data_IF_120386123642
#
_entry.id   IF_120386123642
#
_cell.length_a   1.000
_cell.length_b   1.000
_cell.length_c   1.000
_cell.angle_alpha   90.00
_cell.angle_beta   90.00
_cell.angle_gamma   90.00
#
_symmetry.space_group_name_H-M   'P 1'
#
loop_
_entity.id
_entity.type
_entity.pdbx_description
1 polymer ?
#
# COMPACT_ATOMS: atom_id res chain seq x y z
N UNK A 1 15.25 22.88 -9.03
CA UNK A 1 14.76 21.36 -8.59
C UNK A 1 14.18 21.86 -7.66
N UNK A 2 12.61 21.16 -7.31
CA UNK A 2 12.43 20.91 -6.14
C UNK A 2 11.95 20.30 -5.64
N UNK A 3 11.45 19.37 -4.27
CA UNK A 3 10.93 17.97 -4.04
C UNK A 3 9.63 18.05 -3.75
N UNK A 4 8.84 17.94 -4.41
CA UNK A 4 7.17 18.05 -3.98
C UNK A 4 6.97 16.85 -3.10
N UNK A 5 5.93 16.90 -1.79
CA UNK A 5 5.11 15.81 -1.43
C UNK A 5 4.05 16.06 -0.76
N UNK A 6 3.48 15.04 -0.88
CA UNK A 6 1.96 15.42 0.28
C UNK A 6 1.32 14.38 0.76
N UNK A 7 0.16 14.72 1.48
CA UNK A 7 -0.21 13.59 2.14
C UNK A 7 -1.55 14.40 3.01
N UNK A 8 -2.32 12.79 2.83
CA UNK A 8 -4.17 13.28 3.61
C UNK A 8 -4.19 11.97 4.91
N UNK A 9 -4.81 12.53 5.47
CA UNK A 9 -5.30 12.27 6.85
C UNK A 9 -6.84 12.47 6.72
N UNK A 10 -8.01 10.87 6.96
CA UNK A 10 -9.23 11.03 7.38
C UNK A 10 -9.26 9.88 8.56
N UNK A 11 -10.76 10.41 9.01
CA UNK A 11 -11.28 9.15 9.62
C UNK A 11 -11.58 7.91 9.06
N UNK A 12 -11.70 6.77 10.23
CA UNK A 12 -12.99 5.77 9.79
C UNK A 12 -14.47 6.40 9.76
N UNK A 13 -14.69 6.02 8.14
CA UNK A 13 -16.00 6.33 7.57
C UNK A 13 -16.01 7.06 6.63
N UNK A 14 -14.76 7.84 6.13
CA UNK A 14 -14.28 9.04 5.20
C UNK A 14 -12.78 8.39 4.08
N UNK A 15 -13.24 6.69 4.11
CA UNK A 15 -11.91 5.99 3.60
C UNK A 15 -13.13 4.76 3.43
N UNK A 16 -12.05 4.35 2.05
CA UNK A 16 -12.63 2.75 1.76
C UNK A 16 -11.63 2.01 2.13
N UNK A 17 -11.71 1.03 2.69
CA UNK A 17 -10.46 -0.32 2.60
C UNK A 17 -11.70 -1.43 2.75
N UNK A 18 -10.96 -2.19 1.98
CA UNK A 18 -11.59 -3.43 1.20
C UNK A 18 -10.19 -4.88 1.69
N UNK A 19 -10.27 -5.61 2.19
CA UNK A 19 -9.01 -6.18 2.18
C UNK A 19 -8.94 -7.44 0.82
N UNK A 20 -10.02 -7.80 0.82
CA UNK A 20 -9.94 -8.66 -0.56
C UNK A 20 -11.59 -8.58 -1.34
N UNK A 21 -11.66 -8.14 -2.57
CA UNK A 21 -10.30 -7.71 -3.51
C UNK A 21 -9.77 -6.04 -2.68
N UNK A 22 -8.18 -6.48 -2.57
CA UNK A 22 -7.71 -5.37 -2.11
C UNK A 22 -8.14 -3.89 -2.24
N UNK A 23 -8.34 -3.19 -1.45
CA UNK A 23 -8.43 -1.67 -1.96
C UNK A 23 -8.31 -0.86 -0.84
N UNK A 24 -7.26 0.31 -1.06
CA UNK A 24 -7.51 1.34 -0.02
C UNK A 24 -8.28 3.01 -0.42
N UNK A 25 -8.88 3.42 -0.80
CA UNK A 25 -8.68 4.68 -0.75
C UNK A 25 -9.05 6.07 0.30
N UNK A 26 -8.43 6.96 0.00
CA UNK A 26 -8.76 8.02 0.39
C UNK A 26 -9.17 9.62 -0.39
N UNK A 27 -10.39 9.93 -0.72
CA UNK A 27 -10.47 10.93 -1.38
C UNK A 27 -10.36 10.47 -2.99
N UNK A 28 -9.23 10.73 -3.33
CA UNK A 28 -9.28 10.96 -5.43
C UNK A 28 -7.53 10.15 -4.92
N UNK A 29 -7.26 9.42 -3.95
CA UNK A 29 -6.14 8.36 -3.94
C UNK A 29 -6.48 6.99 -3.54
N UNK A 30 -5.84 6.53 -4.64
CA UNK A 30 -6.27 4.86 -4.21
C UNK A 30 -5.22 4.02 -4.49
N UNK A 31 -5.10 2.93 -3.87
CA UNK A 31 -4.37 1.66 -4.11
C UNK A 31 -5.22 0.87 -4.06
N UNK A 32 -5.26 -0.33 -5.45
CA UNK A 32 -6.30 -1.19 -5.46
C UNK A 32 -5.47 -2.31 -6.31
N UNK A 33 -5.76 -3.70 -5.44
CA UNK A 33 -5.34 -5.04 -6.24
C UNK A 33 -6.32 -5.58 -6.91
N UNK A 34 -5.83 -6.83 -8.07
CA UNK A 34 -6.49 -7.26 -8.60
C UNK A 34 -7.60 -8.30 -8.05
N UNK A 35 -8.50 -8.75 -8.15
CA UNK A 35 -9.44 -9.73 -7.60
C UNK A 35 -9.05 -10.60 -6.43
N UNK A 36 -8.48 -11.62 -6.31
CA UNK A 36 -8.22 -12.40 -5.17
C UNK A 36 -6.67 -12.25 -4.99
N UNK A 37 -6.12 -11.58 -5.84
CA UNK A 37 -4.60 -11.21 -5.35
C UNK A 37 -4.47 -9.55 -5.20
N UNK A 38 -3.50 -9.07 -4.77
CA UNK A 38 -2.90 -8.09 -4.21
C UNK A 38 -1.91 -6.88 -5.29
N UNK A 39 -1.71 -8.56 -6.46
CA UNK A 39 -0.95 -7.99 -7.61
C UNK A 39 -1.60 -8.13 -8.52
N UNK A 40 -1.62 -7.62 -10.04
CA UNK A 40 -1.34 -6.31 -10.62
C UNK A 40 -1.69 -5.57 -9.14
N UNK A 41 -1.22 -3.96 -9.06
CA UNK A 41 -1.72 -2.93 -8.13
C UNK A 41 -1.92 -1.71 -8.97
N UNK A 42 -2.86 -1.07 -9.10
CA UNK A 42 -3.11 0.34 -9.26
C UNK A 42 -3.19 1.22 -8.54
N UNK A 43 -2.37 2.07 -8.41
CA UNK A 43 -2.25 3.14 -8.23
C UNK A 43 -2.84 4.44 -8.95
N UNK A 44 -3.78 5.14 -7.73
CA UNK A 44 -3.68 6.58 -8.12
C UNK A 44 -3.63 7.48 -7.52
N UNK A 45 -3.48 8.68 -7.99
CA UNK A 45 -2.90 9.73 -7.05
C UNK A 45 -3.12 11.16 -8.00
N UNK A 46 -3.87 12.25 -7.16
CA UNK A 46 -3.90 13.40 -7.58
C UNK A 46 -3.74 14.43 -6.44
N UNK A 47 -2.75 15.69 -6.75
CA UNK A 47 -2.65 16.63 -5.79
C UNK A 47 -2.34 18.45 -6.90
N UNK A 48 -3.39 19.24 -7.00
CA UNK A 48 -2.91 20.06 -7.64
C UNK A 48 -2.48 19.77 -9.29
N UNK A 49 -1.33 20.06 -10.21
CA UNK A 49 -0.56 19.95 -10.88
C UNK A 49 0.11 18.53 -11.11
N UNK A 50 0.14 17.94 -9.63
CA UNK A 50 0.59 16.82 -9.59
C UNK A 50 -0.27 15.32 -10.14
N UNK A 51 0.00 13.75 -10.70
CA UNK A 51 -0.48 13.26 -10.63
C UNK A 51 0.14 11.72 -10.98
N UNK A 52 -0.32 10.39 -10.47
CA UNK A 52 -0.07 9.26 -10.46
C UNK A 52 -0.77 8.43 -10.86
N UNK A 53 -0.84 7.75 -11.84
CA UNK A 53 -1.38 6.63 -12.41
C UNK A 53 -0.27 5.52 -12.86
N UNK A 54 0.12 4.47 -11.75
CA UNK A 54 1.26 3.52 -12.18
C UNK A 54 0.41 1.90 -11.90
N UNK A 55 0.69 1.34 -12.68
CA UNK A 55 0.60 -0.38 -12.25
C UNK A 55 1.99 -1.03 -11.31
N UNK A 56 1.28 -1.25 -10.32
CA UNK A 56 2.64 -1.91 -10.28
C UNK A 56 1.98 -3.59 -10.65
N UNK A 57 3.10 -4.46 -11.23
CA UNK A 57 2.57 -5.74 -12.31
C UNK A 57 3.17 -6.91 -11.09
N UNK A 58 3.83 -7.89 -12.08
CA UNK A 58 4.12 -9.07 -11.36
C UNK A 58 5.28 -8.37 -10.34
N UNK A 59 5.46 -9.31 -9.01
CA UNK A 59 6.56 -9.17 -8.00
C UNK A 59 7.18 -10.25 -6.99
N UNK A 60 7.66 -10.99 -6.27
CA UNK A 60 7.88 -12.10 -6.06
C UNK A 60 7.37 -11.20 -4.75
N UNK A 61 6.99 -12.25 -3.74
CA UNK A 61 6.51 -12.41 -2.11
C UNK A 61 7.68 -12.07 -1.30
N UNK A 62 8.12 -11.52 -1.08
CA UNK A 62 9.23 -11.93 -0.08
C UNK A 62 8.45 -11.60 1.38
N UNK A 63 8.52 -12.73 2.31
CA UNK A 63 8.50 -12.62 3.73
C UNK A 63 9.28 -12.51 4.46
N UNK A 64 9.33 -11.40 5.34
CA UNK A 64 10.44 -10.93 6.29
C UNK A 64 9.96 -11.66 7.48
N UNK A 65 11.37 -11.76 8.61
CA UNK A 65 11.48 -12.19 9.62
C UNK A 65 11.35 -14.00 9.63
N UNK A 66 10.46 -14.50 10.46
CA UNK A 66 10.55 -16.28 10.07
C UNK A 66 9.26 -16.18 9.42
N UNK A 67 9.22 -16.69 8.32
CA UNK A 67 7.94 -16.73 7.22
C UNK A 67 6.46 -15.70 6.93
N UNK A 68 7.21 -14.09 7.28
CA UNK A 68 6.61 -12.95 7.89
C UNK A 68 6.49 -12.34 9.11
N UNK A 69 6.41 -13.14 10.24
CA UNK A 69 6.88 -12.84 11.03
C UNK A 69 8.19 -12.12 11.73
N UNK A 70 7.57 -10.79 11.67
CA UNK A 70 9.16 -9.97 11.86
C UNK A 70 8.94 -9.06 13.11
N UNK A 71 9.42 -9.67 14.22
CA UNK A 71 9.88 -9.15 15.20
C UNK A 71 10.81 -7.91 15.54
N UNK A 72 10.58 -6.46 16.18
CA UNK A 72 10.75 -6.01 15.87
C UNK A 72 11.89 -4.96 16.91
N UNK A 73 11.23 -5.52 18.15
CA UNK A 73 12.11 -5.54 19.62
C UNK A 73 12.20 -6.80 20.23
N UNK A 74 13.42 -6.85 21.19
CA UNK A 74 13.57 -7.86 21.85
C UNK A 74 12.64 -8.74 22.83
N UNK A 75 11.69 -7.81 23.38
CA UNK A 75 10.58 -7.88 24.03
C UNK A 75 8.96 -8.47 23.70
N UNK A 76 9.67 -9.15 22.22
CA UNK A 76 8.35 -10.09 21.45
C UNK A 76 6.99 -9.23 20.80
N UNK A 77 7.71 -7.63 20.70
CA UNK A 77 6.84 -6.42 19.61
C UNK A 77 7.09 -6.81 18.11
N UNK A 78 5.76 -7.38 17.35
CA UNK A 78 6.20 -7.76 16.28
C UNK A 78 4.96 -7.43 15.00
N UNK A 79 5.52 -8.05 13.96
CA UNK A 79 4.11 -7.81 12.92
C UNK A 79 4.42 -8.87 11.94
N UNK A 80 2.83 -9.47 11.01
CA UNK A 80 2.98 -9.34 9.78
C UNK A 80 3.98 -8.93 8.51
N UNK A 81 4.74 -9.02 8.01
CA UNK A 81 5.76 -8.38 7.22
C UNK A 81 6.13 -8.84 5.90
N UNK A 82 5.75 -8.56 4.81
CA UNK A 82 6.20 -8.45 3.28
C UNK A 82 6.65 -7.47 2.47
N UNK A 83 7.11 -7.48 1.49
CA UNK A 83 7.64 -6.73 0.45
C UNK A 83 7.50 -7.50 -1.08
N UNK A 84 6.96 -6.44 -1.92
CA UNK A 84 6.89 -7.21 -3.33
C UNK A 84 8.22 -6.06 -3.75
N UNK A 85 9.14 -6.64 -3.98
CA UNK A 85 10.77 -6.06 -4.91
C UNK A 85 10.46 -6.01 -6.08
N UNK A 86 11.28 -5.29 -7.15
CA UNK A 86 11.22 -4.82 -8.69
C UNK A 86 10.48 -5.56 -9.40
#
# INVERSE_FOLDING_TARGET
DAHHAFEKFARAGQVDITAAPFVARIDDWQLKGSNEDILPMQLIAREGPYAANLTLDNSVLVRHGIDGYSQKTAQGHASYYYSYPF
#
